data_IF_786120423749
#
_entry.id   IF_786120423749
#
_cell.length_a   1.000
_cell.length_b   1.000
_cell.length_c   1.000
_cell.angle_alpha   90.00
_cell.angle_beta   90.00
_cell.angle_gamma   90.00
#
_symmetry.space_group_name_H-M   'P 1'
#
loop_
_entity.id
_entity.type
_entity.pdbx_description
1 polymer ?
#
# COMPACT_ATOMS: atom_id res chain seq x y z
N UNK A 1 -17.36 15.01 13.13
CA UNK A 1 -15.82 14.53 13.49
C UNK A 1 -15.66 13.18 13.57
N UNK A 2 -16.84 12.64 14.18
CA UNK A 2 -16.65 11.17 14.33
C UNK A 2 -16.99 9.87 12.67
N UNK A 3 -17.79 10.67 11.88
CA UNK A 3 -17.35 9.63 11.10
C UNK A 3 -16.31 10.10 10.04
N UNK A 4 -15.43 11.05 10.38
CA UNK A 4 -14.64 11.40 9.73
C UNK A 4 -12.90 10.24 9.74
N UNK A 5 -13.24 10.11 11.55
CA UNK A 5 -12.57 8.59 12.05
C UNK A 5 -13.37 7.28 11.42
N UNK A 6 -14.27 7.17 11.77
CA UNK A 6 -15.13 6.07 10.70
C UNK A 6 -14.48 5.89 9.05
N UNK A 7 -14.43 6.58 8.77
CA UNK A 7 -13.29 6.79 7.53
C UNK A 7 -12.19 6.78 7.35
N UNK A 8 -11.61 7.32 8.37
CA UNK A 8 -10.00 7.05 8.46
C UNK A 8 -9.62 5.28 8.57
N UNK A 9 -10.64 4.86 9.59
CA UNK A 9 -10.76 3.15 9.78
C UNK A 9 -11.01 2.43 8.82
N UNK A 10 -11.72 2.62 7.85
CA UNK A 10 -12.41 1.83 7.22
C UNK A 10 -11.51 2.14 5.80
N UNK A 11 -10.90 3.47 5.55
CA UNK A 11 -10.06 3.65 4.06
C UNK A 11 -8.75 2.88 4.73
N UNK A 12 -8.05 3.57 5.65
CA UNK A 12 -6.86 2.96 6.60
C UNK A 12 -6.90 1.15 6.25
N UNK A 13 -7.67 0.36 6.28
CA UNK A 13 -8.13 -1.22 6.79
C UNK A 13 -7.66 -1.69 4.79
N UNK A 14 -8.64 -0.72 4.38
CA UNK A 14 -8.85 -0.88 2.85
C UNK A 14 -7.45 -0.88 1.98
N UNK A 15 -6.86 0.21 2.23
CA UNK A 15 -5.25 0.55 1.56
C UNK A 15 -4.05 -0.16 2.11
N UNK A 16 -4.29 -0.93 3.23
CA UNK A 16 -3.16 -1.49 3.48
C UNK A 16 -3.36 -3.05 2.95
N UNK A 17 -4.70 -3.68 2.98
CA UNK A 17 -4.82 -4.59 1.66
C UNK A 17 -4.79 -4.56 0.66
N UNK A 18 -5.16 -3.32 0.21
CA UNK A 18 -4.69 -3.09 -1.27
C UNK A 18 -3.37 -3.20 -1.37
N UNK A 19 -2.12 -1.99 -1.01
CA UNK A 19 -1.22 -1.98 -0.57
C UNK A 19 -0.30 -3.57 -0.43
N UNK A 20 -0.81 -4.33 0.68
CA UNK A 20 0.11 -5.76 0.66
C UNK A 20 -0.11 -6.30 -0.47
N UNK A 21 -1.74 -6.42 -1.51
CA UNK A 21 -1.92 -7.32 -2.73
C UNK A 21 -1.19 -6.76 -3.36
N UNK A 22 -1.19 -5.32 -4.33
CA UNK A 22 -0.02 -4.84 -5.39
C UNK A 22 1.33 -5.46 -5.34
N UNK A 23 1.97 -5.09 -3.88
CA UNK A 23 3.47 -5.63 -3.53
C UNK A 23 3.40 -7.12 -3.78
N UNK A 24 2.69 -7.88 -3.37
CA UNK A 24 2.57 -9.26 -3.35
C UNK A 24 2.60 -9.86 -4.73
N UNK A 25 1.55 -9.19 -5.45
CA UNK A 25 1.40 -9.74 -6.90
C UNK A 25 2.66 -9.25 -7.93
N UNK A 26 3.22 -8.63 -7.46
CA UNK A 26 4.80 -7.96 -8.43
C UNK A 26 5.61 -8.37 -7.94
N UNK A 27 6.21 -9.49 -6.74
CA UNK A 27 7.37 -9.66 -6.57
C UNK A 27 8.14 -10.31 -7.47
N UNK A 28 9.49 -9.71 -7.83
CA UNK A 28 10.42 -10.45 -9.06
C UNK A 28 10.44 -12.09 -8.32
N UNK A 29 10.53 -13.05 -9.26
CA UNK A 29 10.57 -14.38 -8.70
C UNK A 29 12.35 -14.76 -8.89
N UNK A 30 12.06 -15.06 -7.74
CA UNK A 30 13.62 -15.57 -6.99
C UNK A 30 13.39 -16.84 -6.35
N UNK A 31 12.70 -17.64 -6.18
CA UNK A 31 12.73 -18.39 -5.67
C UNK A 31 11.91 -19.67 -6.76
N UNK A 32 11.97 -20.92 -6.19
CA UNK A 32 11.19 -22.38 -6.86
C UNK A 32 10.23 -22.36 -6.66
N UNK A 33 9.00 -23.53 -7.01
CA UNK A 33 8.13 -23.19 -6.37
C UNK A 33 7.76 -24.30 -5.10
N UNK A 34 8.57 -25.14 -4.71
CA UNK A 34 8.84 -25.60 -3.36
C UNK A 34 9.21 -25.00 -2.18
N UNK A 35 9.38 -23.51 -2.10
CA UNK A 35 10.46 -22.73 -0.78
C UNK A 35 9.00 -21.72 -1.35
N UNK A 36 9.49 -21.16 0.19
CA UNK A 36 8.19 -19.91 0.15
C UNK A 36 8.80 -18.92 -0.72
N UNK A 37 8.10 -17.71 -1.07
CA UNK A 37 9.09 -16.51 -1.56
C UNK A 37 9.61 -15.50 -0.83
N UNK A 38 9.04 -15.77 -0.15
CA UNK A 38 9.72 -14.68 1.63
C UNK A 38 11.67 -15.16 1.43
N UNK A 39 11.60 -16.42 0.45
CA UNK A 39 13.17 -16.69 0.79
C UNK A 39 13.89 -15.80 -0.30
N UNK A 40 13.15 -15.35 -1.55
CA UNK A 40 13.67 -14.48 -2.28
C UNK A 40 13.95 -12.89 -2.02
N UNK A 41 13.57 -12.47 -0.52
CA UNK A 41 14.01 -11.46 -0.59
C UNK A 41 15.37 -11.65 0.74
N UNK A 42 16.20 -10.63 0.31
CA UNK A 42 17.58 -11.23 1.72
C UNK A 42 17.87 -9.35 2.09
N UNK A 43 18.13 -9.81 3.47
CA UNK A 43 17.81 -8.88 4.52
C UNK A 43 19.24 -7.76 4.24
N UNK A 44 18.69 -6.41 3.76
CA UNK A 44 19.65 -5.12 3.51
C UNK A 44 20.17 -5.27 2.29
N UNK A 45 19.34 -6.18 0.99
CA UNK A 45 19.92 -6.32 -0.60
C UNK A 45 19.56 -4.72 -0.65
N UNK A 46 20.35 -4.10 -1.73
CA UNK A 46 20.00 -3.09 -2.28
C UNK A 46 18.79 -2.49 -3.31
N UNK A 47 18.68 -3.81 -3.79
CA UNK A 47 17.82 -3.59 -5.41
C UNK A 47 16.32 -4.01 -4.73
N UNK A 48 15.25 -3.43 -5.29
CA UNK A 48 13.86 -3.39 -4.67
C UNK A 48 13.53 -4.72 -4.99
N UNK A 49 12.75 -5.71 -4.61
CA UNK A 49 11.52 -7.12 -4.04
C UNK A 49 10.96 -7.19 -5.19
N UNK A 50 10.02 -5.99 -5.67
CA UNK A 50 8.89 -5.55 -6.67
C UNK A 50 8.73 -5.06 -7.65
N UNK A 51 8.25 -5.61 -8.27
CA UNK A 51 8.31 -4.23 -9.74
C UNK A 51 6.89 -3.56 -9.97
N UNK A 52 7.53 -2.70 -9.17
CA UNK A 52 6.45 -0.92 -8.81
C UNK A 52 5.65 -0.83 -10.36
N UNK A 53 6.25 -0.74 -11.56
CA UNK A 53 5.75 -0.07 -12.70
C UNK A 53 4.88 -1.44 -13.36
N UNK A 54 4.63 -2.35 -12.84
CA UNK A 54 3.48 -3.76 -12.86
C UNK A 54 2.84 -3.23 -11.90
N UNK A 55 3.09 -2.90 -10.37
CA UNK A 55 1.72 -2.88 -9.81
C UNK A 55 0.86 -1.81 -10.55
N UNK A 56 1.52 -0.63 -10.85
CA UNK A 56 1.00 0.81 -11.03
C UNK A 56 0.69 0.41 -12.63
N UNK A 57 0.79 -0.34 -13.10
CA UNK A 57 0.37 -0.88 -15.12
C UNK A 57 -1.01 -1.07 -14.30
N UNK A 58 -1.03 -2.45 -13.59
CA UNK A 58 -2.37 -3.12 -13.37
C UNK A 58 -3.24 -2.56 -12.45
N UNK A 59 -2.96 -1.53 -11.34
CA UNK A 59 -3.91 -0.99 -10.85
C UNK A 59 -4.38 0.54 -11.20
N UNK A 60 -3.80 1.21 -11.97
CA UNK A 60 -4.28 2.30 -12.82
C UNK A 60 -5.19 1.91 -14.43
N UNK A 61 -5.12 0.02 -14.67
CA UNK A 61 -6.20 -0.37 -15.72
C UNK A 61 -7.51 -0.82 -14.70
N UNK A 62 -7.31 -1.06 -13.84
CA UNK A 62 -8.70 -1.76 -12.69
C UNK A 62 -9.19 -0.34 -12.20
N UNK A 63 -8.86 0.55 -12.22
CA UNK A 63 -9.22 2.01 -11.81
C UNK A 63 -9.48 2.95 -13.11
N UNK A 64 -8.74 4.27 -12.70
CA UNK A 64 -7.75 4.43 -14.26
C UNK A 64 -6.72 5.18 -14.09
N UNK A 65 -6.06 5.46 -15.03
CA UNK A 65 -4.66 5.65 -14.99
C UNK A 65 -4.06 6.40 -13.47
N UNK A 66 -4.49 7.66 -13.73
CA UNK A 66 -4.19 8.73 -12.43
C UNK A 66 -4.87 8.44 -11.24
N UNK A 67 -5.07 7.17 -11.01
CA UNK A 67 -5.80 7.16 -9.62
C UNK A 67 -4.84 6.26 -9.14
N UNK A 68 -3.75 5.85 -9.84
CA UNK A 68 -2.28 5.19 -9.56
C UNK A 68 -1.26 5.71 -8.85
N UNK A 69 -0.32 5.56 -8.09
CA UNK A 69 0.65 5.95 -8.19
C UNK A 69 2.15 5.35 -8.67
N UNK A 70 2.81 6.19 -9.28
CA UNK A 70 3.78 5.97 -9.84
C UNK A 70 5.36 6.27 -9.00
N UNK A 71 5.33 6.72 -8.24
CA UNK A 71 6.12 7.39 -6.97
C UNK A 71 5.80 6.73 -5.56
N UNK A 72 6.80 5.69 -5.51
CA UNK A 72 6.57 4.96 -4.19
C UNK A 72 6.73 5.87 -3.00
N UNK A 73 7.17 6.99 -3.03
CA UNK A 73 7.09 7.98 -1.88
C UNK A 73 5.95 8.97 -1.38
N UNK A 74 5.22 8.92 -2.56
CA UNK A 74 4.18 9.40 -2.51
C UNK A 74 2.79 8.82 -1.98
N UNK A 75 2.78 7.22 -2.90
CA UNK A 75 2.25 6.42 -1.66
C UNK A 75 2.08 5.85 -0.48
N UNK A 76 3.50 5.69 -0.15
CA UNK A 76 3.59 5.71 1.50
C UNK A 76 3.48 6.59 1.97
N UNK A 77 3.68 8.21 2.19
CA UNK A 77 2.78 9.30 2.73
C UNK A 77 1.64 9.35 2.78
N UNK A 78 1.11 9.02 1.29
CA UNK A 78 -0.71 8.40 1.50
C UNK A 78 -1.26 7.88 2.35
N UNK A 79 -0.60 6.49 2.70
CA UNK A 79 -1.02 5.39 3.49
C UNK A 79 -0.89 6.11 5.08
N UNK A 80 0.19 6.58 5.12
CA UNK A 80 0.70 6.93 6.55
C UNK A 80 -0.64 8.66 7.05
N UNK A 81 -0.74 9.08 5.92
CA UNK A 81 -1.55 10.31 5.96
C UNK A 81 -3.10 10.36 6.38
N UNK A 82 -3.30 9.29 6.07
CA UNK A 82 -5.28 8.68 5.74
C UNK A 82 -5.42 8.30 7.35
N UNK A 83 -5.10 7.29 7.74
CA UNK A 83 -5.69 7.13 9.01
C UNK A 83 -5.48 7.87 10.46
N UNK A 84 -3.96 8.39 10.03
CA UNK A 84 -3.74 9.49 10.83
C UNK A 84 -4.48 11.21 11.36
N UNK A 85 -4.98 11.30 9.91
CA UNK A 85 -5.90 12.27 9.72
C UNK A 85 -7.46 11.81 10.52
N UNK A 86 -7.86 10.86 9.93
CA UNK A 86 -8.93 10.32 10.56
C UNK A 86 -9.22 10.50 11.99
N UNK A 87 -8.11 9.72 12.50
CA UNK A 87 -8.04 9.66 13.77
C UNK A 87 -7.64 11.10 14.61
N UNK A 88 -6.91 11.82 14.41
CA UNK A 88 -6.71 13.20 14.65
C UNK A 88 -8.16 13.80 14.84
N UNK A 89 -9.37 14.24 13.52
CA UNK A 89 -10.61 14.75 13.37
C UNK A 89 -11.15 14.06 14.37
N UNK A 90 -11.27 12.71 14.51
CA UNK A 90 -12.16 12.12 15.86
C UNK A 90 -12.00 12.64 17.05
N UNK A 91 -10.59 12.05 17.19
CA UNK A 91 -10.27 13.11 18.52
C UNK A 91 -10.64 14.56 18.95
N UNK A 92 -10.18 15.27 17.83
CA UNK A 92 -10.64 16.94 18.16
C UNK A 92 -12.74 16.63 18.25
N UNK A 93 -12.93 15.70 17.86
CA UNK A 93 -14.91 15.38 17.90
C UNK A 93 -15.12 15.46 19.57
N UNK A 94 -14.24 14.36 20.35
CA UNK A 94 -14.54 14.10 21.58
C UNK A 94 -13.84 15.36 22.67
N UNK A 95 -12.75 16.11 22.38
CA UNK A 95 -12.42 16.88 23.03
C UNK A 95 -13.46 18.20 23.37
#
# INVERSE_FOLDING_TARGET
>A
FHMAGVAGVFGGSLFSAMHGSLVTSSLIRETTENESTDYGYKFGQGEETYNIVAAHGYFGRLIFQYASFNNSRALHFSLALWPVVGIWLTSMGVS
#
